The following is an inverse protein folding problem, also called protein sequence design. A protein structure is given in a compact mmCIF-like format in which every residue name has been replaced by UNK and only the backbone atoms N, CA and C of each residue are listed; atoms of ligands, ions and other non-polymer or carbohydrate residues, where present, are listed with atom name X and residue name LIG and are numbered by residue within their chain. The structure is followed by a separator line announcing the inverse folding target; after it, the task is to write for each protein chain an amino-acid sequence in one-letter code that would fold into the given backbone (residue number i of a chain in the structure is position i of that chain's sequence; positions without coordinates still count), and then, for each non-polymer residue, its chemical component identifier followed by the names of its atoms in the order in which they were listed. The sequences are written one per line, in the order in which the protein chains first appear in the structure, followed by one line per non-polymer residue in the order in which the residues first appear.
data_IF_997393209049
#
_entry.id   IF_997393209049
#
_cell.length_a   1.000
_cell.length_b   1.000
_cell.length_c   1.000
_cell.angle_alpha   90.00
_cell.angle_beta   90.00
_cell.angle_gamma   90.00
#
_symmetry.space_group_name_H-M   'P 1'
#
loop_
_entity.id
_entity.type
_entity.pdbx_description
1 polymer ?
#
# COMPACT_ATOMS: atom_id res chain seq x y z
N UNK A 1 -27.59 -19.30 22.35
CA UNK A 1 -27.08 -18.42 21.92
C UNK A 1 -25.57 -18.88 22.15
N UNK A 2 -24.87 -19.28 20.65
CA UNK A 2 -23.04 -19.35 20.93
C UNK A 2 -22.53 -17.65 21.17
N UNK A 3 -21.87 -17.70 22.32
CA UNK A 3 -20.90 -16.08 21.27
C UNK A 3 -20.64 -16.05 20.55
N UNK A 4 -20.65 -15.21 19.62
CA UNK A 4 -19.72 -14.75 19.11
C UNK A 4 -18.65 -14.51 18.52
N UNK A 5 -17.40 -15.32 18.93
CA UNK A 5 -16.58 -14.96 18.88
C UNK A 5 -15.89 -14.08 18.86
N UNK A 6 -14.89 -12.81 19.20
CA UNK A 6 -14.71 -11.27 19.75
C UNK A 6 -13.68 -11.67 19.97
N UNK A 7 -12.48 -10.65 18.84
CA UNK A 7 -11.28 -10.37 19.37
C UNK A 7 -10.93 -9.07 19.10
N UNK A 8 -9.66 -9.15 19.54
CA UNK A 8 -8.97 -7.62 20.40
C UNK A 8 -7.17 -7.37 19.76
N UNK A 9 -7.43 -6.64 19.68
CA UNK A 9 -5.93 -5.94 19.60
C UNK A 9 -5.50 -4.68 20.14
N UNK A 10 -4.17 -4.94 20.82
CA UNK A 10 -3.83 -4.47 21.90
C UNK A 10 -2.58 -3.78 21.41
N UNK A 11 -2.05 -2.47 21.74
CA UNK A 11 -1.60 -1.80 21.02
C UNK A 11 -0.56 -0.57 22.03
N UNK A 12 0.10 0.01 21.75
CA UNK A 12 1.02 1.50 22.60
C UNK A 12 -0.19 2.30 22.22
N UNK A 13 -0.64 2.75 23.49
CA UNK A 13 -1.16 3.94 23.45
C UNK A 13 -0.80 5.22 22.80
N UNK A 14 -1.50 5.84 21.54
CA UNK A 14 -0.73 7.16 20.73
C UNK A 14 -1.93 8.57 21.35
N UNK A 15 -0.92 9.24 21.60
CA UNK A 15 -1.49 10.06 22.19
C UNK A 15 -1.57 10.98 21.30
N UNK A 16 -1.92 12.10 20.07
CA UNK A 16 -2.63 12.35 19.09
C UNK A 16 -2.75 14.14 19.44
N UNK A 17 -2.32 15.13 18.34
CA UNK A 17 -2.29 16.31 18.84
C UNK A 17 -1.19 17.30 20.26
N UNK A 18 -0.69 16.86 20.27
CA UNK A 18 0.41 16.95 21.55
C UNK A 18 1.41 17.93 20.64
N UNK A 19 1.56 18.95 21.59
CA UNK A 19 2.09 20.27 20.95
C UNK A 19 3.83 20.20 21.65
N UNK A 20 4.23 19.45 22.62
CA UNK A 20 5.07 20.21 23.56
C UNK A 20 6.40 19.38 23.87
N UNK A 21 6.46 18.27 23.03
CA UNK A 21 7.87 17.83 22.98
C UNK A 21 9.19 17.35 22.24
N UNK A 22 10.28 17.82 21.57
CA UNK A 22 11.09 17.96 21.02
C UNK A 22 10.84 16.00 20.62
N UNK A 23 10.84 15.69 19.58
CA UNK A 23 10.97 14.45 19.21
C UNK A 23 12.18 14.05 18.31
N UNK A 24 11.78 13.00 16.83
CA UNK A 24 13.07 12.79 15.94
C UNK A 24 13.15 13.58 15.41
N UNK A 25 12.78 14.75 15.16
CA UNK A 25 12.77 15.36 13.78
C UNK A 25 12.34 14.92 12.68
N UNK A 26 12.19 13.58 12.25
CA UNK A 26 12.13 13.19 11.05
C UNK A 26 10.77 12.98 10.34
N UNK A 27 10.35 13.63 9.20
CA UNK A 27 9.80 14.01 8.69
C UNK A 27 8.82 12.89 8.43
N UNK A 28 7.45 12.49 8.16
CA UNK A 28 6.81 11.24 7.53
C UNK A 28 7.64 11.39 6.13
N UNK A 29 7.30 11.99 4.85
CA UNK A 29 8.20 11.94 4.19
C UNK A 29 9.85 11.18 3.93
N UNK A 30 10.37 11.33 4.81
CA UNK A 30 11.77 10.68 5.13
C UNK A 30 11.52 9.35 5.61
N UNK A 31 10.52 9.05 6.64
CA UNK A 31 9.88 7.98 7.48
C UNK A 31 9.69 6.95 6.51
N UNK A 32 8.45 7.40 5.28
CA UNK A 32 7.72 6.47 4.24
C UNK A 32 8.90 6.63 2.77
N UNK A 33 9.98 7.16 2.76
CA UNK A 33 11.18 7.19 1.90
C UNK A 33 11.66 5.88 1.98
N UNK A 34 12.12 5.81 3.56
CA UNK A 34 12.87 4.68 3.97
C UNK A 34 11.99 3.88 4.07
N UNK A 35 11.15 3.62 4.34
CA UNK A 35 10.14 2.17 3.97
C UNK A 35 9.90 1.78 2.58
N UNK A 36 10.01 2.50 1.97
CA UNK A 36 9.86 2.51 0.51
C UNK A 36 11.07 2.25 -0.64
N UNK A 37 12.20 2.16 0.55
CA UNK A 37 13.39 1.92 -0.38
C UNK A 37 14.38 0.76 0.35
N UNK A 38 13.61 0.08 1.74
CA UNK A 38 13.86 -1.07 2.15
C UNK A 38 13.68 -2.37 1.00
N UNK A 39 14.21 -3.12 0.78
CA UNK A 39 13.64 -4.03 -0.13
C UNK A 39 12.94 -5.29 0.45
N UNK A 40 12.04 -6.14 0.25
CA UNK A 40 11.38 -7.32 0.76
C UNK A 40 12.25 -8.36 1.02
N UNK A 41 12.14 -8.90 2.37
CA UNK A 41 12.99 -10.16 2.49
C UNK A 41 12.48 -10.99 1.49
N UNK A 42 13.71 -12.22 1.30
CA UNK A 42 13.46 -13.16 0.74
C UNK A 42 12.23 -14.57 1.10
N UNK A 43 11.29 -14.69 0.95
CA UNK A 43 10.15 -15.70 1.64
C UNK A 43 10.84 -17.00 1.92
N UNK A 44 10.26 -17.57 2.71
CA UNK A 44 10.57 -19.04 3.08
C UNK A 44 10.16 -19.52 1.79
N UNK A 45 10.93 -20.94 1.04
CA UNK A 45 10.64 -21.45 0.26
C UNK A 45 11.19 -20.99 -1.02
N UNK A 46 11.33 -19.72 -1.52
CA UNK A 46 11.90 -18.85 -2.69
C UNK A 46 13.08 -18.28 -2.51
N UNK A 47 13.62 -18.30 -3.66
CA UNK A 47 15.70 -18.32 -3.87
C UNK A 47 15.77 -16.34 -4.51
N UNK A 48 14.28 -15.57 -4.41
CA UNK A 48 14.32 -13.95 -4.73
C UNK A 48 13.26 -13.53 -3.95
N UNK A 49 13.63 -12.03 -3.75
CA UNK A 49 12.56 -11.77 -3.29
C UNK A 49 11.03 -11.64 -3.84
N UNK A 50 10.05 -11.32 -3.64
CA UNK A 50 8.43 -11.67 -4.17
C UNK A 50 7.68 -10.84 -3.92
N UNK A 51 6.56 -10.67 -4.56
CA UNK A 51 5.33 -10.29 -4.29
C UNK A 51 4.29 -10.75 -3.33
N UNK A 52 3.29 -10.01 -2.64
CA UNK A 52 2.71 -10.74 -1.53
C UNK A 52 2.85 -10.49 -0.45
N UNK A 53 2.72 -10.80 0.76
CA UNK A 53 2.97 -10.76 2.00
C UNK A 53 2.45 -12.29 3.00
N UNK A 54 3.12 -12.21 4.27
CA UNK A 54 3.38 -13.63 4.66
C UNK A 54 1.87 -14.59 5.27
N UNK A 55 0.86 -13.79 5.22
CA UNK A 55 -0.54 -13.48 5.76
C UNK A 55 -1.34 -12.34 5.26
N UNK A 56 -2.83 -13.13 4.99
CA UNK A 56 -4.24 -12.12 4.32
C UNK A 56 -3.99 -11.25 5.17
N UNK A 57 -3.98 -9.71 4.52
CA UNK A 57 -4.29 -8.54 4.85
C UNK A 57 -5.60 -8.20 4.58
N UNK A 58 -6.38 -7.18 5.57
CA UNK A 58 -7.36 -6.69 5.30
C UNK A 58 -7.50 -4.93 5.29
N UNK A 59 -7.99 -4.64 3.49
CA UNK A 59 -8.24 -3.18 3.58
C UNK A 59 -9.87 -3.11 4.51
N UNK A 60 -10.09 -2.25 5.20
CA UNK A 60 -11.12 -2.36 5.70
C UNK A 60 -12.03 -4.00 6.65
N UNK A 61 -12.82 -4.49 6.01
CA UNK A 61 -13.10 -6.08 5.76
C UNK A 61 -13.01 -6.73 4.92
N UNK A 62 -12.30 -5.87 3.82
CA UNK A 62 -12.09 -6.99 2.53
C UNK A 62 -10.90 -7.57 2.58
N UNK A 63 -10.44 -8.43 2.99
CA UNK A 63 -9.62 -9.58 2.96
C UNK A 63 -8.60 -9.21 1.52
N UNK A 64 -7.29 -9.34 1.91
CA UNK A 64 -6.64 -9.11 -0.03
C UNK A 64 -5.81 -10.67 0.19
N UNK A 65 -5.62 -10.92 -0.82
CA UNK A 65 -5.14 -12.04 -1.73
C UNK A 65 -3.59 -11.68 -2.00
N UNK A 66 -2.67 -12.47 -0.64
CA UNK A 66 -1.30 -11.92 -0.44
C UNK A 66 -0.14 -13.10 -1.10
N UNK A 67 -0.98 -14.18 -1.42
CA UNK A 67 -0.19 -14.90 -2.08
C UNK A 67 1.09 -14.55 -2.71
N UNK A 68 2.22 -15.56 -3.05
CA UNK A 68 3.02 -15.36 -3.74
C UNK A 68 3.19 -15.07 -5.25
N UNK A 69 4.25 -13.66 -5.55
CA UNK A 69 3.84 -13.58 -7.14
C UNK A 69 5.06 -12.87 -7.63
N UNK A 70 6.07 -13.15 -8.56
CA UNK A 70 7.26 -13.02 -8.81
C UNK A 70 7.51 -11.39 -9.64
N UNK A 71 6.26 -11.69 -10.38
CA UNK A 71 5.94 -10.50 -11.39
C UNK A 71 4.85 -9.51 -10.53
N UNK A 72 5.18 -8.00 -10.86
CA UNK A 72 4.09 -7.07 -10.08
C UNK A 72 2.45 -7.16 -10.43
N UNK A 73 3.25 -7.25 -12.03
CA UNK A 73 1.91 -6.74 -12.97
C UNK A 73 1.17 -7.98 -13.02
N UNK A 74 1.45 -9.53 -12.73
CA UNK A 74 0.60 -10.51 -12.41
C UNK A 74 0.52 -10.60 -11.11
N UNK A 75 0.79 -9.81 -9.80
CA UNK A 75 0.13 -9.55 -8.71
C UNK A 75 -0.92 -8.89 -8.57
N UNK A 76 -0.59 -7.68 -9.10
CA UNK A 76 -1.20 -6.35 -9.34
C UNK A 76 -2.71 -7.14 -9.68
N UNK A 77 -2.72 -7.51 -11.31
CA UNK A 77 -3.90 -8.07 -12.26
C UNK A 77 -4.50 -9.00 -11.24
N UNK A 78 -3.61 -9.99 -10.58
CA UNK A 78 -4.59 -11.60 -10.03
C UNK A 78 -5.01 -10.94 -9.12
N UNK A 79 -4.13 -10.50 -8.10
CA UNK A 79 -4.45 -10.45 -6.43
C UNK A 79 -5.27 -9.36 -6.27
N UNK A 80 -5.17 -8.49 -6.64
CA UNK A 80 -5.95 -7.03 -6.76
C UNK A 80 -6.84 -6.92 -7.34
N UNK A 81 -7.14 -6.36 -8.85
CA UNK A 81 -8.01 -5.87 -9.64
C UNK A 81 -8.73 -7.29 -10.13
N UNK A 82 -8.89 -8.40 -10.64
CA UNK A 82 -9.42 -9.65 -10.33
C UNK A 82 -9.85 -10.30 -9.06
N UNK A 83 -9.04 -10.13 -8.04
CA UNK A 83 -9.90 -10.63 -7.03
C UNK A 83 -10.80 -9.78 -6.78
N UNK A 84 -11.02 -8.77 -6.51
CA UNK A 84 -12.06 -7.74 -5.90
C UNK A 84 -13.22 -7.72 -6.76
N UNK A 85 -13.15 -8.34 -8.21
CA UNK A 85 -13.63 -7.95 -9.12
C UNK A 85 -14.74 -9.50 -8.87
N UNK A 86 -13.93 -10.38 -8.12
CA UNK A 86 -14.66 -11.75 -7.91
C UNK A 86 -15.21 -11.91 -6.81
N UNK A 87 -15.00 -11.13 -6.00
CA UNK A 87 -15.62 -10.97 -4.35
C UNK A 87 -17.20 -9.87 -4.95
N UNK A 88 -16.68 -8.70 -5.34
CA UNK A 88 -17.75 -8.24 -5.98
C UNK A 88 -18.81 -9.12 -6.66
N UNK A 89 -18.73 -10.13 -7.54
CA UNK A 89 -19.62 -10.73 -8.43
C UNK A 89 -20.05 -11.81 -7.24
N UNK A 90 -19.21 -12.42 -6.39
CA UNK A 90 -19.68 -13.16 -5.03
C UNK A 90 -20.91 -12.81 -4.55
N UNK A 91 -20.75 -11.09 -3.89
CA UNK A 91 -21.69 -10.79 -2.79
C UNK A 91 -22.57 -9.90 -2.98
N UNK A 92 -22.62 -9.71 -4.67
CA UNK A 92 -23.53 -8.39 -5.39
C UNK A 92 -24.02 -9.25 -6.21
N UNK A 93 -23.45 -10.13 -6.94
CA UNK A 93 -24.27 -10.73 -8.61
C UNK A 93 -23.19 -10.21 -9.87
N UNK A 94 -23.34 -11.08 -10.79
CA UNK A 94 -22.78 -10.34 -11.85
C UNK A 94 -22.88 -8.83 -12.75
N UNK A 95 -22.54 -8.50 -12.71
CA UNK A 95 -21.77 -7.21 -13.80
C UNK A 95 -20.98 -7.71 -14.77
N UNK A 96 -21.47 -7.48 -16.21
CA UNK A 96 -20.85 -7.55 -16.81
C UNK A 96 -19.78 -6.82 -17.78
N UNK A 97 -20.14 -6.35 -17.69
CA UNK A 97 -19.73 -4.36 -17.93
C UNK A 97 -18.71 -3.72 -17.24
N UNK A 98 -18.76 -4.24 -15.82
CA UNK A 98 -17.84 -3.94 -14.67
C UNK A 98 -16.73 -4.75 -14.56
N UNK A 99 -17.05 -6.38 -15.18
CA UNK A 99 -15.75 -7.51 -15.55
C UNK A 99 -15.59 -7.33 -16.70
N UNK A 100 -15.36 -7.14 -17.62
CA UNK A 100 -15.64 -6.59 -19.36
C UNK A 100 -13.94 -5.83 -19.12
N UNK A 101 -14.24 -4.25 -18.45
CA UNK A 101 -13.65 -2.99 -18.02
C UNK A 101 -12.86 -4.01 -16.93
N UNK A 102 -12.72 -4.48 -15.97
CA UNK A 102 -11.52 -5.18 -15.09
C UNK A 102 -10.72 -5.85 -15.69
N UNK A 103 -11.29 -6.24 -16.54
CA UNK A 103 -10.43 -7.93 -17.46
C UNK A 103 -9.54 -6.97 -18.52
N UNK A 104 -10.21 -6.06 -18.85
CA UNK A 104 -9.00 -5.20 -20.16
C UNK A 104 -8.38 -3.89 -19.36
N UNK A 105 -8.64 -3.90 -18.30
CA UNK A 105 -7.34 -3.24 -17.51
C UNK A 105 -6.43 -4.27 -16.95
N UNK A 106 -6.59 -5.34 -16.56
CA UNK A 106 -5.51 -6.28 -15.72
C UNK A 106 -4.70 -7.10 -17.06
N UNK A 107 -5.85 -7.23 -18.57
CA UNK A 107 -5.07 -7.96 -18.92
C UNK A 107 -3.71 -6.79 -20.21
N UNK A 108 -4.61 -6.01 -20.51
CA UNK A 108 -4.22 -4.78 -21.42
C UNK A 108 -3.06 -3.89 -20.75
N UNK A 109 -4.02 -3.26 -19.94
CA UNK A 109 -3.60 -2.01 -19.10
C UNK A 109 -2.19 -1.89 -18.27
N UNK A 110 -2.33 -2.97 -17.34
CA UNK A 110 -1.50 -3.21 -16.49
C UNK A 110 0.30 -3.94 -16.47
N UNK A 111 0.04 -4.66 -17.94
CA UNK A 111 0.95 -5.16 -18.63
C UNK A 111 2.23 -4.05 -19.71
N UNK A 112 0.94 -3.11 -19.97
CA UNK A 112 1.90 -1.52 -20.55
C UNK A 112 2.48 -1.04 -19.68
N UNK A 113 2.03 -0.66 -18.59
CA UNK A 113 2.87 0.07 -17.60
C UNK A 113 3.43 -0.16 -16.17
N UNK A 114 3.04 -1.64 -15.88
CA UNK A 114 3.97 -1.80 -15.11
C UNK A 114 4.30 -3.43 -15.14
N UNK A 115 4.23 -3.95 -16.44
CA UNK A 115 4.91 -5.37 -16.49
C UNK A 115 6.48 -5.35 -16.89
N UNK A 116 6.91 -6.39 -16.69
CA UNK A 116 8.10 -6.99 -16.52
C UNK A 116 9.38 -6.20 -17.61
N UNK A 117 8.45 -5.91 -18.99
CA UNK A 117 9.26 -5.56 -19.72
C UNK A 117 9.56 -3.88 -20.04
N UNK A 118 8.59 -3.51 -19.10
CA UNK A 118 8.82 -2.39 -18.79
C UNK A 118 9.29 -1.68 -17.52
N UNK A 119 9.34 -2.01 -17.08
CA UNK A 119 10.22 -1.72 -15.68
C UNK A 119 10.55 -2.88 -14.73
N UNK A 120 12.01 -2.93 -13.99
CA UNK A 120 12.02 -3.23 -12.85
C UNK A 120 11.61 -2.80 -11.66
N UNK A 121 10.82 -3.88 -11.30
CA UNK A 121 9.98 -3.50 -9.83
C UNK A 121 10.35 -4.16 -8.76
N UNK A 122 11.32 -3.38 -7.62
CA UNK A 122 11.83 -4.53 -5.98
C UNK A 122 10.31 -4.32 -5.41
N UNK A 123 10.20 -5.79 -4.73
CA UNK A 123 9.06 -5.77 -3.93
C UNK A 123 9.98 -4.94 -2.59
N UNK A 124 8.91 -4.00 -2.09
CA UNK A 124 9.54 -3.01 -1.10
C UNK A 124 8.01 -3.20 0.17
N UNK A 125 8.27 -3.23 0.98
CA UNK A 125 7.07 -2.99 2.34
C UNK A 125 6.81 -1.42 1.89
N UNK A 126 5.12 -2.03 1.79
CA UNK A 126 4.18 -0.93 1.65
C UNK A 126 3.20 -1.06 2.79
N UNK A 127 2.61 0.45 3.49
CA UNK A 127 1.50 0.69 4.61
C UNK A 127 0.16 -0.55 3.51
N UNK A 128 -0.06 -0.31 2.31
CA UNK A 128 -1.26 -0.37 1.55
C UNK A 128 -2.53 -0.15 2.23
N UNK A 129 -2.12 1.01 2.87
CA UNK A 129 -3.75 1.71 3.43
C UNK A 129 -3.60 3.35 3.84
N UNK A 130 -2.33 4.26 3.64
CA UNK A 130 -1.84 5.06 4.37
C UNK A 130 -2.66 6.36 3.29
N UNK A 131 -3.74 6.76 4.04
CA UNK A 131 -4.49 7.93 3.54
C UNK A 131 -4.55 9.05 4.82
N UNK A 132 -5.13 10.33 4.40
CA UNK A 132 -5.07 10.96 5.65
C UNK A 132 -5.36 10.62 7.06
N UNK A 133 -6.59 9.28 7.39
CA UNK A 133 -6.95 9.09 8.44
C UNK A 133 -6.31 8.03 8.97
N UNK A 134 -4.86 7.60 8.39
CA UNK A 134 -4.19 6.44 8.89
C UNK A 134 -2.50 7.74 8.96
N UNK A 135 -2.65 8.29 9.58
CA UNK A 135 -1.37 9.10 9.62
C UNK A 135 -1.74 10.36 10.85
N UNK A 136 -0.57 10.19 11.57
CA UNK A 136 -0.80 11.60 12.46
C UNK A 136 0.54 11.88 13.23
N UNK A 137 0.51 13.43 13.57
CA UNK A 137 1.76 13.46 14.71
C UNK A 137 1.06 13.25 15.84
N UNK A 138 1.84 12.40 16.82
CA UNK A 138 1.54 11.99 18.08
C UNK A 138 2.74 11.54 19.38
N UNK A 139 2.31 11.20 20.40
CA UNK A 139 3.76 10.77 20.96
C UNK A 139 3.04 9.23 21.50
N UNK A 140 3.87 8.18 21.17
CA UNK A 140 3.55 7.18 22.13
C UNK A 140 3.79 6.82 23.46
N UNK A 141 2.73 6.10 24.08
CA UNK A 141 2.71 6.73 25.67
C UNK A 141 3.83 5.83 26.11
N UNK A 142 4.70 6.85 26.74
CA UNK A 142 6.16 6.43 27.78
C UNK A 142 6.74 6.10 27.27
N UNK A 143 6.95 6.85 25.42
CA UNK A 143 8.46 6.50 24.95
C UNK A 143 8.60 8.36 23.99
N UNK A 144 9.29 8.36 24.08
CA UNK A 144 10.70 9.45 23.43
C UNK A 144 9.60 10.72 23.51
N UNK A 145 9.53 11.89 22.16
CA UNK A 145 8.55 12.96 21.87
C UNK A 145 7.47 13.09 20.95
N UNK A 146 7.14 13.81 20.62
CA UNK A 146 6.56 13.92 19.17
C UNK A 146 7.35 13.42 18.12
N UNK A 147 6.49 11.91 17.57
CA UNK A 147 6.63 11.27 16.16
C UNK A 147 5.12 11.74 15.17
N UNK A 148 6.04 11.77 14.24
CA UNK A 148 5.42 11.23 12.45
C UNK A 148 5.02 9.70 12.95
N UNK A 149 3.76 9.30 13.05
CA UNK A 149 3.30 8.11 13.16
C UNK A 149 2.41 7.76 12.31
N UNK A 150 2.13 6.36 11.68
CA UNK A 150 1.22 5.57 10.92
C UNK A 150 0.39 4.39 11.23
N UNK A 151 -1.07 4.00 11.05
CA UNK A 151 -1.43 3.11 12.30
C UNK A 151 -2.16 2.44 10.94
N UNK A 152 -3.20 1.45 11.34
CA UNK A 152 -4.58 0.02 10.42
C UNK A 152 -3.33 0.23 9.25
N UNK A 153 -2.26 -0.74 9.38
CA UNK A 153 -1.77 -0.86 7.67
C UNK A 153 -2.92 -2.28 7.09
N UNK A 154 -2.77 -2.21 5.77
CA UNK A 154 -2.96 -3.33 4.78
C UNK A 154 -1.55 -3.93 4.20
N UNK A 155 -0.50 -4.00 5.26
CA UNK A 155 0.74 -4.19 4.51
C UNK A 155 0.76 -5.51 3.48
N UNK A 156 1.66 -5.03 2.15
CA UNK A 156 2.09 -5.84 1.27
C UNK A 156 3.58 -5.09 1.26
N UNK A 157 4.02 -6.63 0.60
CA UNK A 157 5.36 -6.46 -0.31
C UNK A 157 4.99 -6.06 -1.88
N UNK A 158 5.23 -4.89 -1.96
CA UNK A 158 5.00 -4.34 -3.36
C UNK A 158 5.49 -3.29 -4.36
N UNK A 159 5.28 -2.51 -5.01
CA UNK A 159 5.67 -1.47 -5.97
C UNK A 159 5.16 -0.69 -4.82
N UNK A 160 6.40 0.36 -4.75
CA UNK A 160 5.88 1.41 -3.71
C UNK A 160 5.57 2.79 -4.79
N UNK A 161 4.92 3.06 -5.64
CA UNK A 161 4.20 3.65 -6.53
C UNK A 161 2.96 3.06 -5.77
N UNK A 162 2.65 1.69 -5.61
CA UNK A 162 1.05 1.55 -5.07
C UNK A 162 0.55 2.13 -4.06
N UNK A 163 1.29 2.26 -2.94
CA UNK A 163 0.78 3.37 -1.89
C UNK A 163 0.31 4.78 -2.69
N UNK A 164 0.84 5.40 -3.41
CA UNK A 164 1.03 6.50 -4.05
C UNK A 164 -0.92 7.17 -4.61
N UNK A 165 -1.68 5.76 -5.24
CA UNK A 165 -2.51 5.87 -5.28
C UNK A 165 -3.40 6.53 -4.44
N UNK A 166 -3.70 5.36 -3.07
CA UNK A 166 -4.42 5.74 -2.36
C UNK A 166 -4.13 7.27 -1.48
N UNK A 167 -2.79 7.22 -1.15
CA UNK A 167 -2.37 8.59 -0.36
C UNK A 167 -2.97 10.10 -1.83
N UNK A 168 -2.68 9.78 -2.98
CA UNK A 168 -3.30 10.71 -3.51
C UNK A 168 -5.03 10.56 -4.21
N UNK A 169 -6.04 9.49 -3.59
CA UNK A 169 -7.33 9.64 -3.66
C UNK A 169 -8.05 10.12 -2.29
N UNK A 170 -7.18 9.92 -1.54
CA UNK A 170 -7.65 10.41 -0.36
C UNK A 170 -7.42 11.48 0.25
N UNK A 171 -6.20 12.23 -0.23
CA UNK A 171 -5.16 13.07 0.29
C UNK A 171 -4.63 13.40 1.50
N UNK A 172 -4.26 14.21 2.33
CA UNK A 172 -3.78 14.12 3.36
C UNK A 172 -2.28 14.81 3.53
N UNK A 173 -1.59 14.51 2.33
CA UNK A 173 -0.25 14.86 2.09
C UNK A 173 -0.22 16.42 1.03
N UNK A 174 0.76 17.39 2.22
CA UNK A 174 0.49 18.56 1.58
C UNK A 174 2.09 18.77 0.54
N UNK A 175 2.31 19.86 0.14
CA UNK A 175 3.69 20.15 -1.58
C UNK A 175 4.74 19.96 -0.12
N UNK A 176 4.93 20.03 0.58
CA UNK A 176 6.32 20.09 1.66
C UNK A 176 6.43 18.24 1.65
N UNK A 177 5.72 17.38 1.94
CA UNK A 177 5.70 16.39 2.04
C UNK A 177 6.03 15.64 0.61
N UNK A 178 5.17 15.76 -0.84
CA UNK A 178 5.41 15.65 -1.82
C UNK A 178 7.05 16.05 -2.21
N UNK A 179 7.27 17.21 -2.05
CA UNK A 179 8.63 17.56 -2.59
C UNK A 179 9.99 17.10 -2.05
N UNK A 180 9.82 17.01 -0.75
CA UNK A 180 10.54 15.62 0.45
C UNK A 180 10.73 14.15 -0.08
N UNK A 181 9.31 13.82 -0.16
CA UNK A 181 9.41 12.06 -0.67
C UNK A 181 9.68 12.16 -1.98
N UNK A 182 9.80 12.87 -3.38
CA UNK A 182 10.22 12.95 -4.78
C UNK A 182 11.67 13.34 -4.70
N UNK A 183 12.14 13.87 -4.02
CA UNK A 183 13.48 14.10 -4.05
C UNK A 183 14.19 12.87 -2.95
N UNK A 184 13.76 11.56 -2.19
CA UNK A 184 14.17 10.70 -1.61
C UNK A 184 13.98 9.48 -2.57
N UNK A 185 12.55 9.64 -3.05
CA UNK A 185 12.12 8.21 -3.45
C UNK A 185 11.72 9.35 -5.60
N UNK A 186 12.75 8.87 -6.27
CA UNK A 186 12.55 9.50 -7.37
C UNK A 186 11.36 9.00 -8.00
N UNK A 187 10.64 9.17 -9.13
CA UNK A 187 9.52 8.54 -9.87
C UNK A 187 10.54 7.40 -10.58
N UNK A 188 10.08 6.50 -11.00
CA UNK A 188 10.25 5.18 -11.51
C UNK A 188 10.00 5.24 -12.79
N UNK A 189 11.45 4.78 -13.48
CA UNK A 189 11.33 5.07 -15.13
C UNK A 189 10.43 4.03 -15.51
N UNK A 190 9.98 4.26 -16.56
CA UNK A 190 10.33 5.94 -17.36
C UNK A 190 8.77 6.27 -16.58
N UNK A 191 9.93 7.68 -16.40
CA UNK A 191 9.39 8.44 -15.27
C UNK A 191 7.16 9.69 -16.24
N UNK A 192 7.76 10.04 -17.36
CA UNK A 192 6.50 9.71 -18.22
C UNK A 192 5.27 9.55 -17.80
N UNK A 193 4.96 8.05 -17.45
CA UNK A 193 4.14 7.30 -17.40
C UNK A 193 3.97 7.46 -15.73
N UNK A 194 4.06 7.69 -15.25
CA UNK A 194 3.98 7.80 -13.80
C UNK A 194 2.39 8.30 -13.33
N UNK A 195 2.41 9.50 -13.97
CA UNK A 195 0.98 9.75 -13.42
C UNK A 195 -0.18 8.91 -14.12
N UNK A 196 0.27 8.13 -14.79
CA UNK A 196 -0.96 6.71 -15.40
C UNK A 196 -0.67 5.67 -14.72
N UNK A 197 0.42 5.51 -14.23
CA UNK A 197 0.99 4.73 -13.10
C UNK A 197 0.16 4.64 -11.64
N UNK A 198 -0.15 5.80 -11.01
CA UNK A 198 -0.40 6.27 -9.97
C UNK A 198 -2.25 6.71 -10.36
N UNK A 199 -2.70 6.80 -11.50
CA UNK A 199 -3.92 6.50 -11.91
C UNK A 199 -4.39 5.18 -11.90
N UNK A 200 -3.39 4.25 -12.28
CA UNK A 200 -3.79 2.80 -12.29
C UNK A 200 -4.00 2.43 -11.04
N UNK A 201 -3.28 2.66 -9.82
CA UNK A 201 -3.20 2.46 -8.40
C UNK A 201 -4.19 3.09 -7.70
N UNK A 202 -5.09 4.00 -8.39
CA UNK A 202 -6.32 4.60 -7.80
C UNK A 202 -7.80 4.04 -7.96
N UNK A 203 -6.88 2.45 -8.85
CA UNK A 203 -8.12 1.77 -9.29
C UNK A 203 -8.89 0.66 -7.88
#
# INVERSE_FOLDING_TARGET
MQQANRYFLATDFLQLGYSDSKGSGISLAAKLAKLHTTPAPIPEGFDSPMFGFPVPTCCGDTEQDNSWKSSWADFYAENRLRYIMKRIVKNHGPDGDAADMVERVASEVVPRLVGDERMNITPVVIHGDLWSGNHSAGQIAGKGGREEVVFDPSCVYGHSEYELGIMNMFGGFGSSFWREYEKLVPKAEPAEEWDDRVSLYEL
#
